data_IF_002103590514
#
_entry.id   IF_002103590514
#
_cell.length_a   1.000
_cell.length_b   1.000
_cell.length_c   1.000
_cell.angle_alpha   90.00
_cell.angle_beta   90.00
_cell.angle_gamma   90.00
#
_symmetry.space_group_name_H-M   'P 1'
#
loop_
_entity.id
_entity.type
_entity.pdbx_description
1 polymer ?
#
# COMPACT_ATOMS: atom_id res chain seq x y z
N UNK A 1 7.40 6.40 13.88
CA UNK A 1 6.05 6.97 14.49
C UNK A 1 6.52 7.25 15.67
N UNK A 2 6.23 8.76 16.64
CA UNK A 2 6.91 9.23 17.47
C UNK A 2 6.60 8.13 18.76
N UNK A 3 4.88 7.58 19.01
CA UNK A 3 4.75 6.63 19.62
C UNK A 3 5.29 4.95 19.81
N UNK A 4 6.11 4.77 19.07
CA UNK A 4 6.48 3.72 18.85
C UNK A 4 7.53 3.42 20.15
N UNK A 5 7.55 1.83 20.77
CA UNK A 5 8.15 1.67 21.70
C UNK A 5 10.15 1.64 21.50
N UNK A 6 9.96 1.67 20.11
CA UNK A 6 11.21 1.41 19.66
C UNK A 6 11.86 3.00 19.19
N UNK A 7 10.71 3.80 18.88
CA UNK A 7 11.16 5.50 18.81
C UNK A 7 11.26 5.67 20.15
N UNK A 8 10.69 5.58 21.20
CA UNK A 8 11.15 5.93 22.67
C UNK A 8 12.11 5.62 23.05
N UNK A 9 12.23 3.93 23.16
CA UNK A 9 13.86 3.93 23.53
C UNK A 9 15.23 4.35 22.57
N UNK A 10 14.57 4.65 21.33
CA UNK A 10 16.09 5.38 20.44
C UNK A 10 16.19 7.18 21.45
N UNK A 11 15.31 7.37 21.65
CA UNK A 11 15.32 8.59 22.30
C UNK A 11 15.89 8.91 23.93
N UNK A 12 15.65 7.96 24.47
CA UNK A 12 15.72 7.55 25.90
C UNK A 12 17.82 7.18 25.71
N UNK A 13 18.24 6.75 24.71
CA UNK A 13 19.40 6.15 24.38
C UNK A 13 20.35 7.39 24.33
N UNK A 14 19.62 8.18 23.35
CA UNK A 14 20.07 9.35 22.93
C UNK A 14 20.57 10.32 23.73
N UNK A 15 19.73 10.25 24.93
CA UNK A 15 19.48 11.29 25.31
C UNK A 15 20.89 10.68 26.90
N UNK A 16 20.99 9.23 27.24
CA UNK A 16 22.12 8.79 28.14
C UNK A 16 22.83 9.06 27.64
N UNK A 17 23.61 8.59 26.38
CA UNK A 17 24.85 8.35 25.34
C UNK A 17 25.20 9.75 25.13
N UNK A 18 24.48 11.06 24.50
CA UNK A 18 24.97 12.07 24.20
C UNK A 18 25.40 11.64 22.23
N UNK A 19 24.61 10.44 21.93
CA UNK A 19 24.26 10.21 20.32
C UNK A 19 23.29 11.07 20.17
N UNK A 20 23.98 11.52 18.71
CA UNK A 20 22.66 12.04 17.44
C UNK A 20 21.44 11.02 17.35
N UNK A 21 20.15 11.82 17.43
CA UNK A 21 19.06 11.15 17.57
C UNK A 21 18.50 11.72 15.32
N UNK A 22 18.49 10.79 14.67
CA UNK A 22 18.18 10.83 13.30
C UNK A 22 16.14 10.26 13.10
N UNK A 23 15.82 10.71 13.00
CA UNK A 23 14.64 10.30 12.38
C UNK A 23 14.30 9.96 10.83
N UNK A 24 13.76 8.35 10.89
CA UNK A 24 13.65 8.36 8.96
C UNK A 24 12.37 8.01 8.93
N UNK A 25 11.72 8.30 8.06
CA UNK A 25 10.61 8.15 7.41
C UNK A 25 10.60 6.72 7.38
N UNK A 26 8.97 6.56 7.63
CA UNK A 26 9.13 4.62 7.33
C UNK A 26 8.85 3.76 6.15
N UNK A 27 8.32 4.61 5.52
CA UNK A 27 8.43 4.93 3.76
C UNK A 27 9.62 4.47 3.28
N UNK A 28 10.42 5.86 3.34
CA UNK A 28 11.65 6.22 3.21
C UNK A 28 12.63 5.02 3.52
N UNK A 29 12.51 4.28 4.78
CA UNK A 29 13.47 3.84 5.23
C UNK A 29 12.74 1.84 4.25
N UNK A 30 11.73 1.77 3.80
CA UNK A 30 11.31 0.71 3.30
C UNK A 30 12.16 1.05 2.03
N UNK A 31 11.46 1.84 0.83
CA UNK A 31 12.43 2.53 -0.23
C UNK A 31 14.31 2.05 0.00
N UNK A 32 14.45 2.71 1.11
CA UNK A 32 16.04 1.95 0.84
C UNK A 32 16.71 1.21 1.59
N UNK A 33 15.52 0.22 1.73
CA UNK A 33 16.16 -1.10 2.09
C UNK A 33 15.97 -1.88 0.56
N UNK A 34 15.59 -1.45 0.10
CA UNK A 34 15.49 -2.18 -1.32
C UNK A 34 16.35 -1.63 -2.23
N UNK A 35 16.59 -0.27 -2.22
CA UNK A 35 17.90 0.09 -2.82
C UNK A 35 19.23 0.10 -2.36
N UNK A 36 19.39 -0.47 -0.92
CA UNK A 36 20.54 -1.40 -0.41
C UNK A 36 20.76 -2.42 -0.76
N UNK A 37 19.92 -3.56 -0.67
CA UNK A 37 19.87 -4.56 -0.81
C UNK A 37 20.71 -5.11 -2.99
N UNK A 38 20.26 -3.43 -3.32
CA UNK A 38 20.40 -3.71 -4.83
C UNK A 38 21.84 -3.12 -5.25
N UNK A 39 22.55 -2.43 -4.34
CA UNK A 39 23.73 -1.45 -4.53
C UNK A 39 23.24 0.14 -5.28
N UNK A 40 21.91 0.27 -5.40
CA UNK A 40 21.60 1.00 -6.23
C UNK A 40 21.53 2.75 -6.05
N UNK A 41 22.67 3.03 -4.40
CA UNK A 41 22.74 4.39 -4.07
C UNK A 41 23.63 5.21 -5.30
N UNK A 42 24.43 4.52 -5.71
CA UNK A 42 25.33 4.74 -6.59
C UNK A 42 25.13 5.14 -8.41
N UNK A 43 23.65 4.75 -8.32
CA UNK A 43 23.66 5.04 -10.34
C UNK A 43 22.91 6.02 -10.25
N UNK A 44 23.28 6.24 -11.64
CA UNK A 44 22.95 7.86 -12.46
C UNK A 44 21.42 7.72 -12.73
N UNK A 45 20.32 6.49 -13.05
CA UNK A 45 19.57 6.25 -13.40
C UNK A 45 18.33 7.06 -12.17
N UNK A 46 16.69 7.12 -12.64
CA UNK A 46 16.07 7.78 -11.67
C UNK A 46 15.48 6.15 -11.40
N UNK A 47 15.26 6.32 -10.53
CA UNK A 47 14.25 4.82 -9.56
C UNK A 47 12.79 5.09 -9.19
N UNK A 48 12.15 5.16 -9.50
CA UNK A 48 10.72 4.80 -9.00
C UNK A 48 10.88 3.84 -7.97
N UNK A 49 10.38 4.38 -6.39
CA UNK A 49 9.92 3.12 -5.40
C UNK A 49 8.17 3.25 -5.33
N UNK A 50 8.12 2.35 -5.20
CA UNK A 50 6.81 1.83 -4.87
C UNK A 50 6.60 1.17 -3.44
N UNK A 51 5.94 1.48 -2.54
CA UNK A 51 6.11 1.58 -1.44
C UNK A 51 4.57 1.45 -0.90
N UNK A 52 4.01 0.32 -0.44
CA UNK A 52 3.00 -0.32 -0.29
C UNK A 52 2.74 -1.52 0.89
N UNK A 53 1.77 -0.77 1.80
CA UNK A 53 1.80 -1.36 3.17
C UNK A 53 0.59 -1.16 3.72
N UNK A 54 0.81 -2.18 5.08
CA UNK A 54 -0.60 -1.74 5.86
C UNK A 54 -1.27 -0.84 6.44
N UNK A 55 0.36 -0.18 7.30
CA UNK A 55 0.43 1.09 7.43
C UNK A 55 1.48 2.05 8.20
N UNK A 56 1.89 3.25 7.41
CA UNK A 56 3.21 3.96 7.89
C UNK A 56 2.93 5.39 8.21
N UNK A 57 3.48 5.84 9.47
CA UNK A 57 3.34 6.93 9.70
C UNK A 57 3.94 8.61 8.68
N UNK A 58 2.53 9.06 8.34
CA UNK A 58 3.02 9.89 7.25
C UNK A 58 3.67 11.15 7.64
N UNK A 59 4.49 11.58 7.22
CA UNK A 59 5.41 13.37 7.19
C UNK A 59 3.71 14.38 7.42
N UNK A 60 2.83 14.44 6.82
CA UNK A 60 1.94 15.26 6.71
C UNK A 60 0.66 14.48 7.65
N UNK A 61 0.99 14.16 8.68
CA UNK A 61 0.79 12.86 9.67
C UNK A 61 -1.02 12.48 9.87
N UNK A 62 -1.04 12.27 8.51
CA UNK A 62 -1.96 11.02 7.82
C UNK A 62 -1.17 9.60 7.69
N UNK A 63 -2.17 8.62 7.77
CA UNK A 63 -1.70 7.02 7.62
C UNK A 63 -1.05 6.84 5.47
N UNK A 64 -0.05 6.52 5.94
CA UNK A 64 0.19 6.28 4.15
C UNK A 64 0.24 4.56 4.27
N UNK A 65 0.68 4.00 2.77
CA UNK A 65 0.56 2.93 3.08
C UNK A 65 0.69 2.48 1.19
N UNK A 66 0.49 3.36 0.43
CA UNK A 66 0.10 3.39 -1.11
C UNK A 66 1.03 4.22 -1.61
N UNK A 67 2.32 4.52 -1.49
CA UNK A 67 3.28 5.41 -1.81
C UNK A 67 3.89 5.59 -2.71
N UNK A 68 3.98 6.45 -3.85
CA UNK A 68 5.04 6.43 -4.94
C UNK A 68 6.10 7.38 -4.13
N UNK A 69 7.44 7.04 -4.90
CA UNK A 69 8.54 7.81 -4.33
C UNK A 69 9.40 7.86 -5.59
N UNK A 70 10.29 9.23 -5.85
CA UNK A 70 11.33 9.02 -6.84
C UNK A 70 12.66 9.19 -6.30
N UNK A 71 13.58 8.03 -6.42
CA UNK A 71 15.33 8.55 -6.01
C UNK A 71 15.71 9.01 -7.57
N UNK A 72 16.21 10.06 -6.72
CA UNK A 72 17.49 10.27 -7.99
C UNK A 72 18.31 11.08 -7.21
N UNK A 73 19.74 10.83 -7.70
CA UNK A 73 21.01 11.87 -6.54
C UNK A 73 20.99 12.13 -5.70
N UNK A 74 20.87 11.25 -4.85
CA UNK A 74 21.46 11.02 -3.68
C UNK A 74 19.40 11.38 -2.63
N UNK A 75 18.54 12.27 -3.21
CA UNK A 75 17.39 12.38 -2.48
C UNK A 75 16.20 11.03 -3.13
N UNK A 76 15.58 10.99 -1.81
CA UNK A 76 14.24 10.60 -1.95
C UNK A 76 13.11 11.96 -1.92
N UNK A 77 12.65 11.36 -2.89
CA UNK A 77 11.20 12.58 -2.79
C UNK A 77 9.69 11.64 -2.63
N UNK A 78 8.57 11.99 -2.36
CA UNK A 78 7.10 11.75 -2.80
C UNK A 78 6.78 12.17 -3.82
N UNK A 79 6.40 11.42 -4.48
CA UNK A 79 5.96 12.26 -5.84
C UNK A 79 4.45 11.76 -6.35
N UNK A 80 3.77 10.83 -6.00
CA UNK A 80 2.20 10.64 -6.00
C UNK A 80 1.66 9.61 -4.74
N UNK A 81 0.67 9.20 -4.49
CA UNK A 81 -0.34 8.23 -3.77
C UNK A 81 -1.15 8.11 -4.23
N UNK A 82 -2.52 7.08 -3.65
CA UNK A 82 -3.49 6.55 -3.66
C UNK A 82 -4.24 6.94 -2.99
N UNK A 83 -5.66 7.67 -3.66
CA UNK A 83 -6.06 8.86 -3.01
C UNK A 83 -6.77 9.15 -1.70
N UNK A 84 -6.19 9.35 -0.41
CA UNK A 84 -7.03 9.77 0.67
C UNK A 84 -8.34 9.31 0.72
N UNK A 85 -8.62 8.02 1.63
CA UNK A 85 -10.00 7.93 2.26
C UNK A 85 -10.00 7.78 3.56
N UNK A 86 -11.19 7.59 4.34
CA UNK A 86 -11.32 7.50 5.68
C UNK A 86 -10.60 6.38 6.92
N UNK A 87 -9.16 7.07 7.54
CA UNK A 87 -8.83 5.73 8.51
C UNK A 87 -10.10 6.28 9.87
N UNK A 88 -10.63 5.06 9.80
CA UNK A 88 -11.71 4.68 10.90
C UNK A 88 -11.44 3.92 11.85
N UNK A 89 -11.78 4.17 13.38
CA UNK A 89 -11.21 3.59 14.28
C UNK A 89 -10.47 2.62 14.69
N UNK A 90 -8.97 3.37 14.47
CA UNK A 90 -7.78 3.24 14.71
C UNK A 90 -7.33 1.94 14.53
N UNK A 91 -6.09 0.71 14.98
CA UNK A 91 -5.83 -0.43 15.00
C UNK A 91 -7.12 -1.40 14.44
N UNK A 92 -8.43 -0.92 14.48
CA UNK A 92 -9.84 -1.73 14.76
C UNK A 92 -9.98 -2.04 13.22
N UNK A 93 -8.91 -1.06 12.31
CA UNK A 93 -9.26 -0.68 11.11
C UNK A 93 -8.68 -1.63 10.15
N UNK A 94 -7.45 -1.93 10.78
CA UNK A 94 -7.01 -3.36 10.54
C UNK A 94 -7.15 -4.79 11.23
N UNK A 95 -8.18 -5.13 12.19
CA UNK A 95 -8.90 -6.08 12.82
C UNK A 95 -10.31 -6.69 11.93
N UNK A 96 -11.18 -5.59 11.38
CA UNK A 96 -12.35 -5.64 10.89
C UNK A 96 -12.16 -4.76 9.69
N UNK A 97 -12.12 -5.84 8.49
CA UNK A 97 -11.82 -5.61 6.94
C UNK A 97 -13.14 -4.68 6.48
N UNK A 98 -14.16 -4.82 6.97
CA UNK A 98 -15.34 -4.04 6.86
C UNK A 98 -15.16 -2.66 7.19
N UNK A 99 -14.33 -2.35 8.06
CA UNK A 99 -14.27 -0.45 8.13
C UNK A 99 -13.34 -0.16 7.16
N UNK A 100 -12.95 -1.00 6.34
CA UNK A 100 -12.16 -0.43 5.05
C UNK A 100 -13.37 -0.75 3.69
N UNK A 101 -13.66 -1.50 3.93
CA UNK A 101 -14.98 -1.05 2.95
C UNK A 101 -15.87 -0.21 3.32
N UNK A 102 -16.24 -0.10 4.15
CA UNK A 102 -17.28 1.46 4.80
C UNK A 102 -16.59 2.52 4.62
N UNK A 103 -15.32 2.57 4.68
CA UNK A 103 -14.64 4.30 4.54
C UNK A 103 -14.89 4.07 2.94
N UNK A 104 -14.85 3.82 2.24
CA UNK A 104 -14.76 3.92 0.68
C UNK A 104 -16.42 3.62 -0.16
N UNK A 105 -17.24 3.02 1.00
CA UNK A 105 -18.74 2.84 0.41
C UNK A 105 -19.36 4.14 -0.18
N UNK A 106 -20.09 4.17 -1.37
CA UNK A 106 -21.20 4.68 -1.72
C UNK A 106 -22.60 4.24 -1.50
N UNK A 107 -23.10 5.27 -1.90
CA UNK A 107 -24.87 5.15 -2.02
C UNK A 107 -25.28 3.61 -2.52
N UNK A 108 -24.67 2.68 -3.73
CA UNK A 108 -24.69 1.81 -4.36
C UNK A 108 -24.22 0.31 -3.68
N UNK A 109 -23.61 0.80 -2.35
CA UNK A 109 -23.35 -0.22 -1.69
C UNK A 109 -24.09 -0.56 -0.01
N UNK A 110 -25.30 0.30 -0.60
CA UNK A 110 -26.03 0.67 0.87
C UNK A 110 -26.70 -1.12 1.40
N UNK A 111 -26.85 -1.62 0.37
CA UNK A 111 -27.29 -3.11 0.36
C UNK A 111 -26.36 -4.27 1.24
N UNK A 112 -25.05 -3.91 0.57
CA UNK A 112 -23.55 -5.08 1.20
C UNK A 112 -23.76 -4.06 2.02
N UNK A 113 -23.84 -3.06 3.16
CA UNK A 113 -23.39 -2.52 4.28
C UNK A 113 -24.39 -2.85 5.16
N UNK A 114 -25.52 -3.05 5.11
CA UNK A 114 -26.66 -3.75 5.90
C UNK A 114 -26.90 -4.78 6.00
N UNK A 115 -25.71 -5.81 4.77
CA UNK A 115 -25.96 -7.00 5.43
C UNK A 115 -24.50 -7.54 6.40
N UNK A 116 -23.53 -6.41 6.41
CA UNK A 116 -22.38 -6.18 7.33
C UNK A 116 -22.54 -5.89 8.83
N UNK A 117 -23.51 -4.97 8.92
CA UNK A 117 -23.53 -3.94 10.22
C UNK A 117 -25.51 -4.17 10.60
N UNK A 118 -24.99 -4.26 11.58
CA UNK A 118 -26.59 -3.55 12.67
C UNK A 118 -26.90 -2.25 11.94
N UNK A 119 -27.89 -1.69 11.98
CA UNK A 119 -28.22 -0.57 11.86
C UNK A 119 -27.80 0.49 12.82
N UNK A 120 -27.72 0.44 14.04
CA UNK A 120 -27.27 1.28 15.21
C UNK A 120 -25.51 1.08 15.02
N UNK A 121 -25.22 -0.11 14.98
CA UNK A 121 -23.89 0.13 14.48
C UNK A 121 -23.38 1.00 13.34
N UNK A 122 -23.94 1.06 12.12
CA UNK A 122 -23.20 1.39 11.11
C UNK A 122 -23.53 2.65 10.98
N UNK A 123 -25.19 2.74 11.79
CA UNK A 123 -25.25 4.56 11.89
C UNK A 123 -23.78 5.50 13.51
N UNK A 124 -23.28 4.20 13.63
CA UNK A 124 -22.44 5.34 15.00
C UNK A 124 -21.01 5.29 13.64
N UNK A 125 -21.00 4.11 13.06
CA UNK A 125 -19.75 4.69 11.79
C UNK A 125 -19.81 5.54 11.12
N UNK A 126 -20.87 6.24 10.59
CA UNK A 126 -21.31 7.04 9.76
C UNK A 126 -20.87 8.48 10.06
N UNK A 127 -21.46 8.44 11.45
CA UNK A 127 -21.22 9.46 11.75
C UNK A 127 -19.87 10.05 12.75
N UNK A 128 -19.01 8.92 12.73
CA UNK A 128 -17.38 9.10 12.51
C UNK A 128 -16.70 8.97 11.49
N UNK A 129 -16.96 8.50 10.53
CA UNK A 129 -16.58 9.14 9.08
C UNK A 129 -16.87 10.49 8.74
N UNK A 130 -18.20 11.36 9.23
CA UNK A 130 -18.49 12.52 8.80
C UNK A 130 -17.38 14.07 9.76
N UNK A 131 -16.76 12.60 10.62
CA UNK A 131 -16.27 13.97 11.85
C UNK A 131 -14.57 13.66 11.35
N UNK A 132 -14.37 12.54 10.99
CA UNK A 132 -13.27 12.17 10.65
C UNK A 132 -12.24 13.15 9.96
N UNK A 133 -11.02 13.12 10.35
CA UNK A 133 -9.46 14.07 9.72
C UNK A 133 -9.05 13.20 9.42
N UNK A 134 -8.32 11.86 9.80
CA UNK A 134 -7.36 11.33 10.09
C UNK A 134 -7.46 10.53 8.67
N UNK A 135 -6.73 10.50 7.83
CA UNK A 135 -7.06 10.02 6.11
C UNK A 135 -5.71 8.61 6.29
N UNK A 136 -6.25 7.58 4.97
CA UNK A 136 -5.20 6.44 4.80
C UNK A 136 -5.20 6.55 3.01
N UNK A 137 -3.91 6.68 2.58
CA UNK A 137 -3.68 6.19 1.23
C UNK A 137 -3.65 4.56 1.29
N UNK A 138 -3.24 3.73 2.11
CA UNK A 138 -2.95 1.95 2.31
C UNK A 138 -3.27 1.42 1.64
N UNK A 139 -2.71 0.92 0.70
CA UNK A 139 -3.01 -0.21 -0.01
C UNK A 139 -3.28 -1.60 0.68
N UNK A 140 -2.73 -1.99 1.70
CA UNK A 140 -3.27 -3.35 2.99
C UNK A 140 -4.72 -2.69 3.11
N UNK A 141 -5.39 -1.62 3.12
CA UNK A 141 -6.42 -1.14 3.71
C UNK A 141 -7.17 -1.59 2.13
N UNK A 142 -6.97 -1.25 1.24
CA UNK A 142 -7.44 -1.73 0.19
C UNK A 142 -8.05 -3.31 -0.13
N UNK A 143 -6.61 -4.10 0.16
CA UNK A 143 -7.05 -5.61 0.39
C UNK A 143 -8.58 -5.87 1.50
N UNK A 144 -7.79 -5.40 2.39
CA UNK A 144 -9.37 -5.57 3.38
C UNK A 144 -10.54 -5.17 2.75
N UNK A 145 -10.75 -4.01 1.88
CA UNK A 145 -12.06 -3.32 1.64
C UNK A 145 -12.49 -4.31 0.55
N UNK A 146 -11.33 -4.86 -0.26
CA UNK A 146 -12.13 -5.88 -1.61
C UNK A 146 -12.27 -7.70 -0.97
N UNK A 147 -11.68 -7.66 0.11
CA UNK A 147 -11.87 -9.02 0.98
C UNK A 147 -13.10 -9.52 1.89
N UNK A 148 -13.35 -7.54 1.99
CA UNK A 148 -14.97 -7.52 2.95
C UNK A 148 -15.85 -7.64 1.48
N UNK A 149 -15.39 -6.73 0.65
CA UNK A 149 -16.93 -6.44 -0.33
C UNK A 149 -17.34 -7.82 -0.96
N UNK A 150 -15.67 -8.61 -1.64
CA UNK A 150 -16.33 -10.32 -1.92
C UNK A 150 -16.80 -10.92 -0.94
N UNK A 151 -17.30 -10.71 0.09
CA UNK A 151 -17.29 -11.71 1.56
C UNK A 151 -16.69 -12.65 1.72
N UNK A 152 -15.04 -12.46 1.55
CA UNK A 152 -14.43 -13.38 1.91
C UNK A 152 -13.70 -13.45 3.58
N UNK A 153 -13.39 -12.15 3.93
CA UNK A 153 -13.10 -11.77 5.39
C UNK A 153 -13.54 -10.45 5.98
N UNK A 154 -14.30 -11.05 6.68
CA UNK A 154 -15.01 -9.30 7.61
C UNK A 154 -13.89 -9.09 8.58
N UNK A 155 -13.79 -10.08 9.84
CA UNK A 155 -12.53 -9.94 10.59
C UNK A 155 -11.31 -10.94 10.22
N UNK A 156 -9.69 -9.67 10.32
CA UNK A 156 -8.61 -10.15 11.08
C UNK A 156 -8.23 -11.37 11.88
N UNK A 157 -7.92 -12.23 12.27
CA UNK A 157 -7.52 -12.83 13.13
C UNK A 157 -5.37 -13.02 13.48
N UNK A 158 -5.05 -12.56 12.27
CA UNK A 158 -3.79 -12.20 12.40
C UNK A 158 -3.33 -10.87 11.28
N UNK A 159 -2.03 -10.63 11.32
CA UNK A 159 -1.78 -9.44 10.46
C UNK A 159 -2.00 -10.03 8.82
N UNK A 160 -2.45 -9.13 8.34
CA UNK A 160 -2.33 -9.43 6.55
C UNK A 160 -3.53 -10.85 5.97
N UNK A 161 -3.92 -11.17 6.89
CA UNK A 161 -4.96 -12.31 6.80
C UNK A 161 -5.92 -12.30 5.63
N UNK A 162 -6.72 -10.69 5.62
CA UNK A 162 -7.47 -10.88 4.46
C UNK A 162 -6.88 -11.00 3.00
N UNK A 163 -5.52 -10.00 2.97
CA UNK A 163 -4.76 -10.00 1.72
C UNK A 163 -4.38 -11.45 1.30
N UNK A 164 -4.17 -12.33 2.25
CA UNK A 164 -3.25 -13.56 1.92
C UNK A 164 -4.80 -14.05 1.74
N UNK A 165 -5.76 -14.60 2.26
CA UNK A 165 -7.24 -15.26 1.69
C UNK A 165 -7.45 -14.51 0.22
N UNK A 166 -7.31 -13.36 -0.22
CA UNK A 166 -7.45 -13.24 -1.29
C UNK A 166 -6.45 -13.90 -2.13
N UNK A 167 -5.49 -13.44 -2.23
CA UNK A 167 -4.31 -14.88 -2.61
C UNK A 167 -4.59 -16.28 -3.01
N UNK A 168 -5.00 -16.46 -1.84
CA UNK A 168 -5.34 -18.30 -1.73
C UNK A 168 -6.31 -18.66 -2.92
N UNK A 169 -7.49 -17.29 -3.42
CA UNK A 169 -8.08 -18.11 -4.09
C UNK A 169 -8.09 -17.86 -5.65
N UNK A 170 -6.32 -17.28 -5.75
CA UNK A 170 -6.02 -17.42 -7.10
C UNK A 170 -5.10 -18.78 -7.15
N UNK A 171 -5.13 -19.87 -7.71
CA UNK A 171 -4.75 -20.88 -8.09
C UNK A 171 -3.57 -20.84 -9.49
N UNK A 172 -4.39 -20.55 -10.45
CA UNK A 172 -3.82 -20.27 -11.91
C UNK A 172 -4.41 -18.92 -12.44
N UNK A 173 -3.62 -18.00 -13.44
CA UNK A 173 -4.47 -17.00 -13.84
C UNK A 173 -3.54 -16.52 -15.27
N UNK A 174 -4.78 -16.13 -16.23
CA UNK A 174 -4.08 -15.85 -17.48
C UNK A 174 -4.39 -14.32 -17.26
N UNK A 175 -3.28 -13.53 -18.29
CA UNK A 175 -3.24 -12.37 -18.09
C UNK A 175 -4.09 -11.30 -19.74
N UNK A 176 -4.67 -12.14 -20.74
CA UNK A 176 -5.41 -11.94 -21.79
C UNK A 176 -6.89 -11.54 -21.31
N UNK A 177 -6.83 -12.09 -20.13
CA UNK A 177 -8.45 -11.56 -19.58
C UNK A 177 -8.82 -10.72 -18.86
N UNK A 178 -7.59 -10.00 -18.15
CA UNK A 178 -7.74 -9.57 -16.82
C UNK A 178 -7.89 -7.90 -17.45
N UNK A 179 -8.82 -7.23 -16.75
CA UNK A 179 -9.32 -5.81 -17.04
C UNK A 179 -8.53 -4.75 -15.76
N UNK A 180 -8.14 -4.09 -16.30
CA UNK A 180 -7.60 -3.03 -15.56
C UNK A 180 -8.71 -1.59 -15.37
N UNK A 181 -9.17 -1.13 -14.09
CA UNK A 181 -9.62 -0.84 -13.53
C UNK A 181 -9.99 0.54 -13.07
N UNK A 182 -8.77 1.27 -13.59
CA UNK A 182 -8.43 2.54 -13.48
C UNK A 182 -7.04 2.89 -13.94
N UNK A 183 -6.66 4.58 -13.98
CA UNK A 183 -5.37 4.90 -14.57
C UNK A 183 -5.53 5.75 -13.84
N UNK A 184 -3.85 6.17 -13.71
CA UNK A 184 -3.89 7.69 -12.59
C UNK A 184 -4.31 8.66 -13.27
N UNK A 185 -4.30 9.85 -13.09
CA UNK A 185 -4.96 11.38 -13.36
C UNK A 185 -3.21 11.64 -13.94
N UNK A 186 -3.45 13.05 -14.46
CA UNK A 186 -2.40 13.75 -15.35
C UNK A 186 -1.36 14.79 -13.85
N UNK A 187 -1.38 14.17 -13.27
CA UNK A 187 -0.98 14.08 -11.99
C UNK A 187 -0.16 13.36 -11.44
N UNK A 188 -0.70 12.31 -11.56
CA UNK A 188 -0.20 10.79 -11.04
C UNK A 188 -0.99 10.52 -9.75
N UNK A 189 -2.24 11.03 -9.69
CA UNK A 189 -3.08 10.76 -8.29
C UNK A 189 -4.26 9.17 -8.90
N UNK A 190 -4.09 8.78 -7.82
CA UNK A 190 -4.78 7.45 -8.18
C UNK A 190 -5.88 7.05 -7.29
N UNK A 191 -6.85 6.92 -8.36
CA UNK A 191 -8.84 7.22 -8.26
C UNK A 191 -9.31 6.01 -7.17
N UNK A 192 -8.78 6.40 -6.13
CA UNK A 192 -9.48 4.96 -4.80
C UNK A 192 -10.69 4.47 -4.83
N UNK A 193 -11.51 5.49 -4.91
CA UNK A 193 -13.11 5.35 -4.93
C UNK A 193 -13.43 4.74 -6.26
N UNK A 194 -13.12 5.36 -7.20
CA UNK A 194 -13.59 4.19 -8.71
C UNK A 194 -12.94 3.28 -8.97
N UNK A 195 -11.84 2.77 -8.00
CA UNK A 195 -11.34 1.49 -8.04
C UNK A 195 -12.63 0.31 -7.11
N UNK A 196 -12.55 0.65 -6.75
CA UNK A 196 -13.85 -0.02 -5.15
C UNK A 196 -15.40 0.30 -6.26
N UNK A 197 -15.95 1.27 -6.75
CA UNK A 197 -17.00 1.36 -7.18
C UNK A 197 -17.32 0.63 -8.73
N UNK A 198 -16.03 0.45 -9.41
CA UNK A 198 -15.87 -0.33 -10.53
C UNK A 198 -15.62 -2.04 -10.33
N UNK A 199 -15.46 -1.95 -9.34
CA UNK A 199 -15.27 -3.79 -8.76
C UNK A 199 -16.39 -3.79 -8.10
N UNK A 200 -17.06 -3.23 -7.70
CA UNK A 200 -18.66 -3.50 -6.83
C UNK A 200 -19.49 -3.71 -8.46
N UNK A 201 -19.50 -2.65 -9.52
CA UNK A 201 -20.21 -2.67 -9.86
C UNK A 201 -20.05 -4.11 -11.22
N UNK A 202 -19.33 -4.71 -11.32
CA UNK A 202 -18.97 -5.99 -11.75
C UNK A 202 -18.96 -7.38 -10.98
N UNK A 203 -19.37 -7.14 -9.67
CA UNK A 203 -20.08 -7.89 -8.64
C UNK A 203 -21.16 -7.75 -8.35
N UNK A 204 -21.83 -6.69 -8.73
CA UNK A 204 -23.41 -6.80 -9.09
C UNK A 204 -23.93 -7.35 -10.27
N UNK A 205 -22.96 -7.62 -11.62
CA UNK A 205 -23.23 -8.34 -12.65
C UNK A 205 -22.75 -9.78 -12.72
N UNK A 206 -22.50 -10.31 -11.71
CA UNK A 206 -21.82 -11.88 -11.26
C UNK A 206 -20.84 -12.26 -12.13
N UNK A 207 -19.77 -11.37 -11.99
CA UNK A 207 -18.55 -11.60 -12.27
C UNK A 207 -18.07 -12.47 -11.05
N UNK A 208 -17.29 -13.54 -11.77
CA UNK A 208 -16.73 -14.59 -10.61
C UNK A 208 -15.76 -13.45 -9.46
N UNK A 209 -15.88 -14.33 -8.32
CA UNK A 209 -14.83 -13.50 -7.36
C UNK A 209 -13.02 -13.68 -7.57
N UNK A 210 -13.04 -14.70 -8.39
CA UNK A 210 -11.72 -14.80 -8.61
C UNK A 210 -11.11 -14.18 -9.46
N UNK A 211 -11.83 -13.56 -10.84
CA UNK A 211 -11.72 -13.08 -11.72
C UNK A 211 -11.32 -11.38 -10.96
N UNK A 212 -12.95 -11.05 -10.29
CA UNK A 212 -12.48 -9.83 -9.59
C UNK A 212 -11.50 -9.52 -9.00
N UNK A 213 -10.63 -10.39 -8.07
CA UNK A 213 -9.30 -10.45 -7.12
C UNK A 213 -8.43 -10.10 -8.47
N UNK A 214 -7.90 -11.24 -9.63
CA UNK A 214 -7.21 -11.04 -10.21
C UNK A 214 -6.55 -9.70 -11.02
N UNK A 215 -8.19 -9.35 -11.71
CA UNK A 215 -8.36 -7.82 -11.92
C UNK A 215 -7.69 -6.72 -10.99
N UNK A 216 -8.24 -7.05 -9.86
CA UNK A 216 -7.58 -5.98 -8.61
C UNK A 216 -6.34 -5.81 -8.73
N UNK A 217 -5.48 -6.99 -8.60
CA UNK A 217 -4.18 -7.30 -8.39
C UNK A 217 -3.48 -7.07 -10.16
N UNK A 218 -4.44 -6.78 -11.33
CA UNK A 218 -3.79 -6.83 -12.72
C UNK A 218 -3.94 -5.22 -12.60
N UNK A 219 -4.71 -4.41 -11.93
CA UNK A 219 -4.72 -3.16 -11.82
C UNK A 219 -3.77 -2.23 -10.96
N UNK A 220 -3.67 -2.90 -9.93
CA UNK A 220 -2.38 -2.17 -9.46
C UNK A 220 -1.04 -2.77 -9.79
N UNK A 221 -0.83 -3.52 -10.51
CA UNK A 221 0.63 -4.12 -11.40
C UNK A 221 0.95 -2.92 -12.77
N UNK A 222 -0.45 -3.17 -13.14
CA UNK A 222 -0.92 -1.74 -14.20
C UNK A 222 -0.68 -0.31 -13.81
N UNK A 223 -1.01 0.39 -12.82
CA UNK A 223 -1.09 1.72 -12.18
C UNK A 223 0.55 1.67 -11.79
N UNK A 224 1.24 0.82 -11.78
CA UNK A 224 2.62 0.89 -11.37
C UNK A 224 3.59 1.19 -12.72
N UNK A 225 3.33 0.61 -13.66
CA UNK A 225 3.82 0.76 -15.22
C UNK A 225 3.24 2.52 -15.37
N UNK A 226 2.11 2.63 -15.48
CA UNK A 226 1.75 3.92 -15.97
C UNK A 226 2.12 4.92 -15.41
N UNK A 227 2.36 5.12 -14.16
CA UNK A 227 3.29 5.82 -13.15
C UNK A 227 4.56 5.96 -13.37
N UNK A 228 5.44 4.81 -13.95
CA UNK A 228 6.83 4.77 -14.28
C UNK A 228 6.71 5.65 -15.59
N UNK A 229 5.61 5.22 -16.69
CA UNK A 229 5.50 6.25 -17.76
C UNK A 229 5.29 7.33 -17.70
N UNK A 230 4.38 7.95 -16.76
CA UNK A 230 4.35 9.11 -16.68
C UNK A 230 5.36 10.35 -16.41
N UNK A 231 6.25 9.48 -15.82
CA UNK A 231 7.45 10.00 -15.06
C UNK A 231 8.94 9.57 -15.90
N UNK A 232 9.09 8.50 -16.93
CA UNK A 232 10.03 8.62 -17.63
C UNK A 232 10.90 7.54 -16.91
N UNK A 233 10.38 6.51 -16.38
CA UNK A 233 11.49 6.19 -15.09
C UNK A 233 11.42 4.04 -15.53
N UNK A 234 12.66 3.99 -15.56
CA UNK A 234 12.54 2.09 -16.40
C UNK A 234 12.87 1.89 -15.41
N UNK A 235 13.42 2.19 -13.74
CA UNK A 235 14.10 1.52 -12.95
C UNK A 235 12.92 1.39 -11.69
N UNK A 236 12.08 0.16 -11.13
CA UNK A 236 11.09 0.15 -10.81
C UNK A 236 11.56 -0.62 -9.42
N UNK A 237 11.88 0.05 -7.74
CA UNK A 237 12.21 -0.98 -6.85
C UNK A 237 10.73 -1.17 -5.59
N UNK A 238 10.13 -2.30 -5.45
CA UNK A 238 9.31 -2.43 -5.03
C UNK A 238 9.25 -2.73 -3.14
N UNK A 239 8.93 -2.02 -2.03
CA UNK A 239 8.90 -2.31 -1.09
C UNK A 239 7.63 -2.72 0.30
N UNK A 240 7.08 -2.70 1.24
CA UNK A 240 6.39 -2.98 1.87
C UNK A 240 5.61 -4.14 2.07
N UNK A 241 4.69 -4.44 3.41
CA UNK A 241 4.09 -6.13 3.12
C UNK A 241 3.16 -6.02 1.92
N UNK A 242 2.56 -5.21 1.47
CA UNK A 242 1.75 -5.76 0.33
C UNK A 242 2.41 -6.26 -0.68
N UNK A 243 3.86 -6.28 -0.91
CA UNK A 243 4.85 -6.75 -2.29
C UNK A 243 5.30 -8.45 -1.46
N UNK A 244 4.61 -9.22 -0.73
CA UNK A 244 4.25 -10.30 -0.08
C UNK A 244 3.38 -11.27 -0.78
N UNK A 245 2.47 -10.54 -1.74
CA UNK A 245 1.77 -11.04 -2.46
C UNK A 245 2.41 -11.84 -3.69
N UNK A 246 2.72 -12.99 -3.77
CA UNK A 246 3.53 -13.10 -4.63
C UNK A 246 2.93 -13.10 -6.36
N UNK A 247 1.30 -13.21 -6.12
CA UNK A 247 0.57 -12.52 -7.25
C UNK A 247 0.93 -12.14 -8.06
N UNK A 248 0.86 -10.62 -7.45
CA UNK A 248 1.10 -8.72 -7.27
C UNK A 248 2.78 -8.95 -8.02
N UNK A 249 3.44 -9.83 -7.39
CA UNK A 249 4.41 -9.78 -7.86
C UNK A 249 4.89 -10.26 -9.60
N UNK A 250 4.23 -12.19 -9.47
CA UNK A 250 4.51 -12.48 -10.79
C UNK A 250 3.65 -11.44 -12.04
N UNK A 251 2.14 -11.01 -11.77
CA UNK A 251 1.75 -10.24 -12.52
C UNK A 251 2.36 -8.93 -13.15
N UNK A 252 3.03 -8.31 -12.03
CA UNK A 252 3.86 -7.45 -11.88
C UNK A 252 5.17 -7.62 -13.42
N UNK A 253 5.76 -9.22 -12.86
CA UNK A 253 7.25 -9.36 -13.40
C UNK A 253 6.82 -9.66 -15.13
N UNK A 254 5.90 -10.26 -15.12
CA UNK A 254 4.96 -10.59 -16.23
C UNK A 254 4.92 -9.65 -17.36
N UNK A 255 4.35 -8.69 -16.96
CA UNK A 255 3.85 -7.18 -18.19
C UNK A 255 4.82 -6.60 -18.21
N UNK A 256 5.85 -6.28 -17.15
CA UNK A 256 6.73 -5.40 -16.86
C UNK A 256 8.09 -5.80 -17.71
N UNK A 257 8.38 -7.05 -17.84
CA UNK A 257 9.78 -7.74 -18.17
C UNK A 257 10.48 -6.83 -19.14
N UNK A 258 9.29 -6.86 -20.30
CA UNK A 258 10.29 -5.87 -21.86
C UNK A 258 10.54 -4.75 -21.47
N UNK A 259 10.05 -3.91 -20.31
CA UNK A 259 10.15 -2.37 -20.66
C UNK A 259 10.87 -2.02 -19.44
N UNK A 260 10.62 -2.36 -17.80
CA UNK A 260 11.41 -1.88 -16.62
C UNK A 260 12.21 -2.82 -16.06
N UNK A 261 13.16 -2.51 -15.47
CA UNK A 261 14.00 -3.24 -14.41
C UNK A 261 13.59 -3.50 -12.89
N UNK A 262 12.76 -4.30 -12.92
CA UNK A 262 12.25 -4.56 -11.41
C UNK A 262 13.22 -4.87 -10.04
N UNK A 263 13.16 -4.19 -9.03
CA UNK A 263 13.39 -4.75 -8.21
C UNK A 263 12.70 -4.82 -6.92
N UNK A 264 12.99 -6.08 -6.30
CA UNK A 264 11.91 -6.37 -4.81
C UNK A 264 13.48 -6.89 -3.80
N UNK A 265 12.79 -6.60 -2.40
CA UNK A 265 13.59 -7.33 -1.33
C UNK A 265 13.93 -8.83 -1.53
N UNK A 266 15.36 -9.00 -1.79
CA UNK A 266 15.38 -10.78 -1.54
C UNK A 266 16.26 -11.51 -0.44
N UNK A 267 16.64 -10.91 -0.33
CA UNK A 267 17.52 -11.31 1.40
C UNK A 267 16.91 -11.22 2.78
N UNK A 268 15.94 -9.63 2.57
CA UNK A 268 15.19 -9.31 4.22
C UNK A 268 13.42 -9.61 3.15
N UNK A 269 12.39 -9.91 4.07
CA UNK A 269 11.27 -9.21 3.65
C UNK A 269 11.04 -8.33 3.06
N UNK A 270 10.45 -7.97 2.38
CA UNK A 270 9.50 -6.53 2.19
C UNK A 270 8.68 -6.14 3.43
N UNK A 271 8.48 -6.56 4.16
CA UNK A 271 7.85 -5.95 5.70
C UNK A 271 8.77 -5.56 6.41
N UNK A 272 7.92 -5.10 7.63
CA UNK A 272 8.68 -4.21 9.03
C UNK A 272 9.52 -4.75 9.02
N UNK A 273 10.33 -5.77 9.04
CA UNK A 273 11.81 -6.42 9.16
C UNK A 273 12.72 -6.03 8.90
N UNK A 274 12.42 -5.59 7.30
CA UNK A 274 14.15 -4.25 6.59
C UNK A 274 13.83 -3.33 7.28
N UNK A 275 13.03 -2.52 7.94
CA UNK A 275 12.81 -1.22 8.92
C UNK A 275 14.32 -0.80 9.17
N UNK A 276 14.94 -1.45 9.69
CA UNK A 276 16.38 -1.03 10.44
C UNK A 276 17.49 -1.15 9.71
N UNK A 277 17.21 -2.13 8.55
CA UNK A 277 18.58 -1.93 7.49
C UNK A 277 18.11 -0.78 6.88
N UNK A 278 16.94 -0.70 6.42
CA UNK A 278 16.37 0.64 5.82
C UNK A 278 16.70 2.20 6.23
N UNK A 279 16.65 2.29 7.50
CA UNK A 279 17.03 3.00 8.31
C UNK A 279 18.53 3.58 8.13
N UNK A 280 19.33 2.49 8.11
CA UNK A 280 21.03 2.63 8.00
C UNK A 280 21.57 2.55 6.67
N UNK A 281 20.46 2.64 5.71
CA UNK A 281 20.96 2.55 4.24
C UNK A 281 20.91 4.21 4.21
N UNK A 282 19.34 4.02 4.33
CA UNK A 282 19.22 5.96 4.26
C UNK A 282 20.39 6.87 4.93
N UNK A 283 20.41 6.64 5.93
CA UNK A 283 21.38 7.52 6.77
C UNK A 283 22.48 7.71 6.04
N UNK A 284 23.23 6.49 6.29
CA UNK A 284 24.69 6.41 5.29
C UNK A 284 24.60 7.12 3.94
N UNK A 285 23.67 7.06 3.28
CA UNK A 285 23.86 7.41 1.79
C UNK A 285 22.78 8.61 1.46
N UNK A 286 22.23 8.82 1.87
CA UNK A 286 21.34 10.48 1.65
C UNK A 286 21.48 11.37 2.85
N UNK A 287 21.70 11.06 4.22
CA UNK A 287 21.73 12.56 4.66
C UNK A 287 23.32 12.41 5.25
N UNK A 288 24.27 11.61 5.36
CA UNK A 288 25.90 11.59 6.02
C UNK A 288 26.93 12.46 4.85
N UNK A 289 26.18 12.15 3.43
CA UNK A 289 26.97 12.88 2.54
C UNK A 289 26.97 14.20 2.30
#
# INVERSE_FOLDING_TARGET
HPAYLSSQYGLELSKKSQYNLYKIQHHVAHFASVLGEHHLFDTEHAILGVIWDGTGYGDDGQIWGGEFFRYRSKQIKRLTHFQYFDWLAGDKMALEPRLSLLALANPSMDALMADKYTEGVLGVYNKIKQKNTLKTSSVGRLFDAVASMLGICDQNTYEGESAILLENCISEYTLEECKSYISPDETGGIPTYDLIDKLHADLQKGVAKEELILNFLYTLATLILQIADQNKIEHIACSGGVFQNTVLVDILKEIGAEKYKLYFNCTLSPNDENISFGQLMYYVNCIDN
#
